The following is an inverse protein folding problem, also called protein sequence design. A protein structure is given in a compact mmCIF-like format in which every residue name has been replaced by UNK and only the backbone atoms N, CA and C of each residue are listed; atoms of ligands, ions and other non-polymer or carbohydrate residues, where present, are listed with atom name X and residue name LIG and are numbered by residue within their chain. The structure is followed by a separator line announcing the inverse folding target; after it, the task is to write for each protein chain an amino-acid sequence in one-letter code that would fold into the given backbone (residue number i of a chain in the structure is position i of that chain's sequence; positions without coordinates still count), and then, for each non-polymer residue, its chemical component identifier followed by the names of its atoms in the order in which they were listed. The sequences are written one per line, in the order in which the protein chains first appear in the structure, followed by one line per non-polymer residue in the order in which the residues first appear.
data_IF_979204754232
#
_entry.id   IF_979204754232
#
_cell.length_a   1.000
_cell.length_b   1.000
_cell.length_c   1.000
_cell.angle_alpha   90.00
_cell.angle_beta   90.00
_cell.angle_gamma   90.00
#
_symmetry.space_group_name_H-M   'P 1'
#
loop_
_entity.id
_entity.type
_entity.pdbx_description
1 polymer ?
#
# COMPACT_ATOMS: atom_id res chain seq x y z
N UNK A 1 18.30 -20.74 -9.81
CA UNK A 1 17.92 -19.21 -9.64
C UNK A 1 18.04 -18.98 -8.20
N UNK A 2 19.19 -18.87 -7.36
CA UNK A 2 18.78 -18.55 -5.97
C UNK A 2 17.98 -17.49 -5.82
N UNK A 3 16.82 -17.90 -5.01
CA UNK A 3 15.81 -17.09 -4.62
C UNK A 3 16.42 -16.01 -3.56
N UNK A 4 16.83 -14.79 -4.14
CA UNK A 4 17.62 -13.83 -2.90
C UNK A 4 16.05 -13.61 -2.13
N UNK A 5 16.39 -13.48 -0.46
CA UNK A 5 15.26 -13.21 0.36
C UNK A 5 15.07 -12.04 -0.03
N UNK A 6 13.78 -11.60 0.21
CA UNK A 6 13.32 -10.08 0.26
C UNK A 6 13.84 -9.54 1.43
N UNK A 7 14.38 -8.34 1.69
CA UNK A 7 14.58 -7.68 2.85
C UNK A 7 14.25 -7.52 4.18
N UNK A 8 12.75 -7.29 3.58
CA UNK A 8 11.63 -6.95 4.73
C UNK A 8 11.49 -7.92 5.45
N UNK A 9 11.64 -9.79 4.79
CA UNK A 9 11.12 -10.93 5.39
C UNK A 9 12.48 -10.88 6.93
N UNK A 10 13.48 -10.47 6.07
CA UNK A 10 14.65 -10.09 7.18
C UNK A 10 14.80 -9.47 8.50
N UNK A 11 13.82 -8.04 8.41
CA UNK A 11 13.91 -7.10 8.81
C UNK A 11 12.49 -7.48 9.92
N UNK A 12 11.38 -8.67 9.51
CA UNK A 12 10.35 -8.57 10.26
C UNK A 12 10.89 -10.01 11.36
N UNK A 13 12.07 -10.65 10.97
CA UNK A 13 12.66 -11.77 11.74
C UNK A 13 13.43 -10.92 13.07
N UNK A 14 13.91 -9.92 12.85
CA UNK A 14 14.87 -9.16 13.91
C UNK A 14 14.16 -8.15 14.25
N UNK A 15 12.50 -8.18 14.31
CA UNK A 15 11.74 -7.37 14.94
C UNK A 15 11.42 -5.64 14.50
N UNK A 16 12.33 -5.44 13.60
CA UNK A 16 12.76 -3.94 12.88
C UNK A 16 12.23 -3.65 12.05
N UNK A 17 11.02 -4.29 11.45
CA UNK A 17 9.92 -4.27 10.81
C UNK A 17 8.58 -3.42 11.37
N UNK A 18 8.49 -4.82 12.22
CA UNK A 18 7.36 -3.95 13.84
C UNK A 18 7.31 -3.07 14.46
N UNK A 19 8.80 -2.82 14.59
CA UNK A 19 9.27 -1.06 15.16
C UNK A 19 8.73 -0.40 14.09
N UNK A 20 9.69 -0.25 13.22
CA UNK A 20 9.04 0.95 12.19
C UNK A 20 7.41 0.76 11.87
N UNK A 21 6.63 0.26 11.72
CA UNK A 21 5.17 0.00 11.68
C UNK A 21 4.61 0.78 12.69
N UNK A 22 5.17 0.28 13.89
CA UNK A 22 4.28 1.38 14.96
C UNK A 22 4.70 2.34 14.89
N UNK A 23 5.98 2.90 14.85
CA UNK A 23 6.50 4.25 14.57
C UNK A 23 5.69 5.47 13.65
N UNK A 24 5.67 3.97 12.45
CA UNK A 24 4.94 5.19 11.43
C UNK A 24 3.47 5.43 11.83
N UNK A 25 2.20 4.03 12.26
CA UNK A 25 1.05 4.44 12.61
C UNK A 25 1.00 5.34 14.10
N UNK A 26 1.93 5.91 14.97
CA UNK A 26 1.74 6.89 15.57
C UNK A 26 2.36 8.08 15.29
N UNK A 27 2.41 8.35 13.64
CA UNK A 27 2.52 9.74 13.02
C UNK A 27 0.89 9.72 12.81
N UNK A 28 0.53 9.06 12.38
CA UNK A 28 -1.23 9.00 11.96
C UNK A 28 -1.83 10.10 13.09
N UNK A 29 -1.79 10.37 14.46
CA UNK A 29 -2.43 10.74 15.76
C UNK A 29 -1.88 12.37 15.17
N UNK A 30 -1.03 12.40 14.32
CA UNK A 30 -0.65 14.38 13.63
C UNK A 30 0.51 13.83 12.79
N UNK A 31 -0.72 13.91 11.49
CA UNK A 31 -0.24 13.31 10.56
C UNK A 31 0.61 14.60 9.14
N UNK A 32 1.71 13.43 9.29
CA UNK A 32 2.73 14.54 8.61
C UNK A 32 3.34 13.57 7.63
N UNK A 33 2.71 12.12 7.21
CA UNK A 33 3.63 11.62 6.02
C UNK A 33 3.77 11.63 4.70
N UNK A 34 3.26 12.82 4.05
CA UNK A 34 3.56 13.34 2.99
C UNK A 34 3.84 15.08 3.22
N UNK A 35 4.41 15.30 2.28
CA UNK A 35 5.02 16.67 2.20
C UNK A 35 4.16 17.67 2.51
N UNK A 36 2.69 17.56 2.68
CA UNK A 36 1.68 18.76 3.06
C UNK A 36 1.56 19.02 4.49
N UNK A 37 1.82 17.82 5.04
CA UNK A 37 2.27 18.34 6.48
C UNK A 37 1.01 18.69 7.45
N UNK A 38 -0.01 17.81 7.38
CA UNK A 38 -1.75 18.66 7.12
C UNK A 38 -2.00 18.58 8.73
N UNK A 39 -1.14 17.75 10.00
CA UNK A 39 -1.10 17.63 11.47
C UNK A 39 -2.85 16.85 11.66
N UNK A 40 -3.75 16.82 10.74
CA UNK A 40 -5.13 15.62 11.31
C UNK A 40 -4.36 15.01 11.60
N UNK A 41 -5.86 14.54 13.18
CA UNK A 41 -5.43 13.43 13.27
C UNK A 41 -6.49 12.45 12.64
N UNK A 42 -5.79 11.29 12.02
CA UNK A 42 -5.79 10.22 11.40
C UNK A 42 -7.03 9.62 11.94
N UNK A 43 -6.47 8.98 13.55
CA UNK A 43 -6.73 8.22 14.34
C UNK A 43 -8.31 8.31 14.59
N UNK A 44 -8.66 9.62 14.99
CA UNK A 44 -9.88 9.76 14.98
C UNK A 44 -11.22 10.46 13.87
N UNK A 45 -10.12 9.93 12.73
CA UNK A 45 -11.18 9.56 11.85
C UNK A 45 -10.71 11.12 10.54
N UNK A 46 -10.27 12.03 11.15
CA UNK A 46 -9.78 13.51 10.24
C UNK A 46 -9.63 13.09 9.03
N UNK A 47 -9.29 13.91 8.21
CA UNK A 47 -8.99 14.02 6.92
C UNK A 47 -8.18 15.37 6.38
N UNK A 48 -7.37 14.80 5.51
CA UNK A 48 -6.18 16.29 5.04
C UNK A 48 -6.59 16.23 3.90
N UNK A 49 -6.35 17.08 2.70
CA UNK A 49 -6.04 17.38 1.48
C UNK A 49 -5.89 16.05 0.54
N UNK A 50 -5.63 14.93 1.20
CA UNK A 50 -5.84 13.54 0.48
C UNK A 50 -7.03 12.75 0.63
N UNK A 51 -7.78 13.38 1.56
CA UNK A 51 -9.30 12.52 1.75
C UNK A 51 -8.79 11.13 2.32
N UNK A 52 -7.59 10.87 3.33
CA UNK A 52 -7.44 9.34 3.38
C UNK A 52 -7.13 9.54 4.88
N UNK A 53 -8.30 8.55 5.88
CA UNK A 53 -7.94 8.67 7.08
C UNK A 53 -7.30 7.48 7.65
N UNK A 54 -7.42 6.78 8.25
CA UNK A 54 -6.79 5.41 9.51
C UNK A 54 -6.79 4.59 8.85
N UNK A 55 -7.37 4.32 7.61
CA UNK A 55 -7.54 2.88 7.27
C UNK A 55 -7.25 3.09 5.38
N UNK A 56 -6.26 2.11 4.62
CA UNK A 56 -5.99 2.33 3.29
C UNK A 56 -7.29 2.07 2.51
N UNK A 57 -7.29 2.68 1.67
CA UNK A 57 -8.64 2.54 0.84
C UNK A 57 -8.21 2.07 -0.37
N UNK A 58 -8.24 1.01 -1.27
CA UNK A 58 -7.61 0.04 -2.35
C UNK A 58 -9.02 -0.34 -3.50
N UNK A 59 -8.69 1.24 -4.28
CA UNK A 59 -9.65 0.84 -5.99
C UNK A 59 -9.69 -0.36 -6.56
N UNK A 60 -8.07 -1.08 -6.26
CA UNK A 60 -8.39 -2.45 -7.57
C UNK A 60 -7.11 -3.10 -7.43
N UNK A 61 -7.07 -4.18 -7.10
CA UNK A 61 -6.01 -5.58 -7.09
C UNK A 61 -5.73 -6.05 -8.22
N UNK A 62 -4.57 -6.67 -8.76
CA UNK A 62 -4.93 -7.42 -10.49
C UNK A 62 -3.30 -7.74 -10.75
N UNK A 63 -3.46 -8.53 -12.12
CA UNK A 63 -1.78 -8.76 -12.79
C UNK A 63 -2.33 -8.00 -13.44
N UNK A 64 -1.04 -6.78 -13.39
CA UNK A 64 -0.60 -5.98 -14.36
C UNK A 64 0.51 -6.63 -15.13
N UNK A 65 -0.36 -6.38 -16.51
CA UNK A 65 1.12 -6.43 -17.88
C UNK A 65 1.47 -5.93 -18.39
N UNK A 66 0.78 -3.87 -18.11
CA UNK A 66 1.25 -2.62 -18.79
C UNK A 66 3.12 -2.04 -18.13
N UNK A 67 2.90 -2.72 -17.28
CA UNK A 67 4.36 -2.25 -16.84
C UNK A 67 5.29 -2.51 -17.81
N UNK A 68 6.65 -1.96 -17.44
CA UNK A 68 7.88 -2.05 -18.23
C UNK A 68 7.90 -3.59 -18.02
N UNK A 69 8.44 -4.24 -19.14
CA UNK A 69 8.99 -5.44 -19.34
C UNK A 69 9.75 -6.06 -17.94
N UNK A 70 11.25 -5.29 -17.92
CA UNK A 70 11.60 -5.27 -16.42
C UNK A 70 11.06 -5.36 -15.30
N UNK A 71 9.96 -5.03 -15.25
CA UNK A 71 8.95 -5.25 -13.53
C UNK A 71 8.02 -6.16 -13.83
N UNK A 72 7.26 -6.30 -14.69
CA UNK A 72 5.94 -7.15 -15.30
C UNK A 72 6.74 -8.42 -15.67
N UNK A 73 7.93 -8.61 -16.38
CA UNK A 73 8.58 -9.80 -17.00
C UNK A 73 6.81 -10.27 -17.56
N UNK A 74 6.66 -11.87 -17.44
CA UNK A 74 5.65 -13.03 -17.84
C UNK A 74 4.57 -13.33 -16.95
N UNK A 75 4.58 -12.88 -15.75
CA UNK A 75 3.59 -13.17 -14.63
C UNK A 75 2.48 -12.31 -14.55
N UNK A 76 3.23 -10.50 -15.22
CA UNK A 76 2.58 -9.54 -14.86
C UNK A 76 2.85 -9.33 -13.25
N UNK A 77 3.26 -7.45 -13.22
CA UNK A 77 3.36 -7.22 -11.74
C UNK A 77 1.96 -7.36 -10.61
N UNK A 78 1.99 -7.86 -9.88
CA UNK A 78 0.89 -7.98 -9.28
C UNK A 78 0.64 -6.10 -8.49
N UNK A 79 -0.24 -5.83 -8.63
CA UNK A 79 -0.55 -4.06 -8.45
C UNK A 79 -1.45 -3.94 -7.86
N UNK A 80 -1.56 -3.69 -6.54
CA UNK A 80 -2.29 -2.60 -5.50
C UNK A 80 -2.64 -1.22 -6.20
N UNK A 81 -4.14 -0.72 -6.58
CA UNK A 81 -4.26 0.64 -6.73
C UNK A 81 -4.96 1.27 -5.38
N UNK A 82 -4.20 1.96 -5.12
CA UNK A 82 -4.44 2.86 -3.72
C UNK A 82 -5.55 3.77 -4.10
N UNK A 83 -6.89 4.08 -3.85
CA UNK A 83 -7.36 5.11 -3.50
C UNK A 83 -7.14 6.55 -2.78
N UNK A 84 -7.30 7.59 -3.28
CA UNK A 84 -7.12 8.96 -3.39
C UNK A 84 -5.57 9.45 -3.82
N UNK A 85 -5.43 10.41 -3.30
CA UNK A 85 -3.78 11.04 -3.67
C UNK A 85 -3.69 12.63 -2.56
N UNK A 86 -2.13 12.74 -2.37
CA UNK A 86 -1.99 13.62 -1.96
C UNK A 86 -1.90 14.96 -3.09
N UNK A 87 -1.86 14.56 -4.07
CA UNK A 87 -1.66 15.71 -5.49
C UNK A 87 -3.10 15.10 -5.97
N UNK A 88 -2.77 16.57 -7.13
CA UNK A 88 -4.01 16.75 -8.13
C UNK A 88 -3.32 16.69 -9.46
N UNK A 89 -2.62 16.53 -10.08
CA UNK A 89 -2.29 15.96 -11.62
C UNK A 89 -3.84 16.50 -12.30
N UNK A 90 -3.16 17.69 -13.04
CA UNK A 90 -4.16 17.95 -13.90
C UNK A 90 -4.69 17.06 -15.32
N UNK A 91 -3.24 16.12 -15.93
CA UNK A 91 -3.37 14.97 -16.42
C UNK A 91 -3.22 13.60 -15.79
N UNK A 92 -3.82 13.56 -14.65
CA UNK A 92 -3.92 12.36 -13.69
C UNK A 92 -4.74 11.25 -14.71
N UNK A 93 -4.03 10.36 -15.27
CA UNK A 93 -4.20 8.88 -15.87
C UNK A 93 -5.09 8.43 -15.00
N UNK A 94 -4.84 8.05 -13.36
CA UNK A 94 -5.58 7.49 -12.39
C UNK A 94 -6.79 8.28 -11.75
N UNK A 95 -7.53 9.71 -12.26
CA UNK A 95 -8.13 10.42 -12.20
C UNK A 95 -9.37 9.88 -11.12
N UNK A 96 -9.96 8.79 -11.71
CA UNK A 96 -11.36 8.17 -11.26
C UNK A 96 -11.28 7.69 -9.97
N UNK A 97 -9.69 7.14 -9.50
CA UNK A 97 -10.05 6.46 -8.05
C UNK A 97 -9.27 7.88 -7.02
N UNK A 98 -8.19 8.62 -7.69
CA UNK A 98 -7.27 9.57 -7.16
C UNK A 98 -8.54 10.35 -6.63
N UNK A 99 -9.24 11.39 -7.32
CA UNK A 99 -9.68 12.28 -7.27
C UNK A 99 -11.28 12.24 -6.36
N UNK A 100 -11.94 10.57 -6.61
CA UNK A 100 -13.73 10.81 -6.50
C UNK A 100 -13.52 9.94 -5.55
N UNK A 101 -13.11 10.78 -4.02
CA UNK A 101 -12.73 10.45 -2.39
C UNK A 101 -14.16 10.15 -2.60
N UNK A 102 -15.26 10.55 -2.19
CA UNK A 102 -16.87 10.19 -1.89
C UNK A 102 -16.78 8.47 -2.48
N UNK A 103 -16.59 8.15 -3.67
CA UNK A 103 -16.84 7.07 -3.97
C UNK A 103 -16.12 6.22 -3.43
N UNK A 104 -14.81 6.39 -3.64
CA UNK A 104 -13.63 5.66 -2.75
C UNK A 104 -13.78 4.97 -1.61
N UNK A 105 -14.25 5.92 -0.50
CA UNK A 105 -14.74 5.59 0.91
C UNK A 105 -15.43 4.04 1.43
N UNK A 106 -16.27 3.70 0.42
CA UNK A 106 -16.44 2.09 0.09
C UNK A 106 -15.44 0.73 -0.29
N UNK A 107 -14.32 1.73 -0.49
CA UNK A 107 -13.41 0.46 -0.94
C UNK A 107 -12.11 0.49 0.29
N UNK A 108 -12.73 1.18 1.46
CA UNK A 108 -12.01 0.93 3.01
C UNK A 108 -12.01 -0.11 3.24
N UNK A 109 -10.57 -0.90 3.39
CA UNK A 109 -9.86 -2.12 4.19
C UNK A 109 -9.17 -1.80 5.21
N UNK A 110 -9.33 -2.60 6.18
CA UNK A 110 -8.39 -2.80 7.30
C UNK A 110 -6.85 -3.57 6.65
N UNK A 111 -5.40 -3.22 7.58
CA UNK A 111 -3.97 -3.98 7.25
C UNK A 111 -3.60 -5.37 6.87
N UNK A 112 -4.78 -6.24 7.51
CA UNK A 112 -4.92 -7.62 7.31
C UNK A 112 -5.27 -7.96 5.92
N UNK A 113 -6.84 -6.92 5.67
CA UNK A 113 -6.85 -7.59 4.29
C UNK A 113 -6.06 -7.10 3.32
N UNK A 114 -5.58 -6.38 3.44
CA UNK A 114 -4.35 -5.88 2.53
C UNK A 114 -3.54 -6.47 2.55
N UNK A 115 -3.11 -7.60 3.23
CA UNK A 115 -1.87 -8.43 3.13
C UNK A 115 -2.46 -9.28 2.76
N UNK A 116 -3.63 -9.85 3.08
CA UNK A 116 -4.19 -11.12 1.97
C UNK A 116 -4.20 -10.95 0.75
N UNK A 117 -4.79 -9.44 0.00
CA UNK A 117 -4.43 -9.21 -1.05
C UNK A 117 -3.28 -9.04 -1.65
N UNK A 118 -2.54 -9.07 -1.11
CA UNK A 118 -0.83 -9.36 -1.37
C UNK A 118 -0.71 -11.08 -1.66
N UNK A 119 -1.07 -11.79 -0.78
CA UNK A 119 -0.75 -12.95 -0.55
C UNK A 119 -1.70 -13.40 -1.89
N UNK A 120 -2.79 -13.15 -2.20
CA UNK A 120 -3.60 -13.31 -3.49
C UNK A 120 -2.79 -13.14 -5.01
N UNK A 121 -2.13 -11.66 -4.76
CA UNK A 121 -1.18 -11.81 -6.14
C UNK A 121 -0.23 -12.27 -6.64
N UNK A 122 0.31 -12.72 -5.33
CA UNK A 122 1.52 -13.99 -5.09
C UNK A 122 1.19 -15.17 -5.05
N UNK A 123 0.16 -15.81 -4.83
CA UNK A 123 -0.25 -17.52 -4.75
C UNK A 123 -0.98 -17.92 -5.82
N UNK A 124 -1.89 -17.28 -6.04
CA UNK A 124 -3.33 -17.13 -6.69
C UNK A 124 -2.97 -16.60 -8.52
N UNK A 125 -2.52 -15.27 -8.51
CA UNK A 125 -2.48 -15.00 -9.52
C UNK A 125 -0.85 -15.13 -10.09
N UNK A 126 -0.13 -15.31 -8.86
CA UNK A 126 1.41 -16.11 -9.68
C UNK A 126 2.44 -14.87 -9.95
N UNK A 127 2.12 -13.24 -9.80
CA UNK A 127 2.96 -12.29 -10.14
C UNK A 127 4.21 -12.87 -9.79
N UNK A 128 4.79 -11.93 -10.26
CA UNK A 128 6.65 -11.98 -10.00
C UNK A 128 6.87 -10.76 -8.57
N UNK A 129 6.17 -9.92 -8.67
CA UNK A 129 6.47 -8.67 -7.80
C UNK A 129 4.86 -8.45 -6.73
N UNK A 130 4.89 -7.77 -5.74
CA UNK A 130 3.72 -6.60 -5.52
C UNK A 130 4.05 -5.27 -5.56
N UNK A 131 3.54 -4.58 -6.85
CA UNK A 131 3.20 -3.00 -6.76
C UNK A 131 2.22 -2.17 -6.44
N UNK A 132 2.48 -1.06 -5.70
CA UNK A 132 2.17 -0.25 -5.21
C UNK A 132 1.64 0.96 -5.91
N UNK A 133 0.93 1.48 -6.53
CA UNK A 133 -0.18 2.70 -7.54
C UNK A 133 -0.67 3.97 -6.00
N UNK A 134 0.43 4.91 -6.28
CA UNK A 134 -0.22 5.58 -4.97
C UNK A 134 -0.36 5.80 -3.71
N UNK A 135 0.84 5.06 -3.51
CA UNK A 135 0.70 4.26 -1.55
C UNK A 135 1.63 5.55 -0.71
N UNK A 136 2.13 6.65 -0.88
CA UNK A 136 2.65 8.06 -0.22
C UNK A 136 1.78 8.06 1.24
N UNK A 137 0.80 8.18 0.73
CA UNK A 137 -0.21 8.70 1.99
C UNK A 137 -0.65 7.75 2.54
N UNK A 138 -0.59 6.35 2.28
CA UNK A 138 -1.14 5.18 3.24
C UNK A 138 0.50 4.30 3.66
N UNK A 139 1.74 5.51 3.40
CA UNK A 139 2.85 4.88 3.84
C UNK A 139 2.93 3.90 5.18
N UNK A 140 1.97 4.31 6.28
CA UNK A 140 1.66 3.88 7.65
C UNK A 140 1.15 2.36 7.59
N UNK A 141 0.05 2.22 7.09
CA UNK A 141 -0.56 1.17 6.87
C UNK A 141 0.18 0.19 5.91
N UNK A 142 0.66 0.39 5.08
CA UNK A 142 1.24 0.05 3.95
C UNK A 142 2.20 -0.96 4.79
N UNK A 143 3.38 -0.37 5.51
CA UNK A 143 4.18 -1.11 6.44
C UNK A 143 4.00 -2.10 7.20
N UNK A 144 2.62 -1.79 7.71
CA UNK A 144 1.42 -2.20 8.68
C UNK A 144 0.89 -3.48 8.45
N UNK A 145 0.68 -3.36 7.06
CA UNK A 145 0.24 -5.03 6.06
C UNK A 145 1.36 -5.67 5.61
N UNK A 146 2.64 -5.14 5.41
CA UNK A 146 3.78 -5.75 5.11
C UNK A 146 4.10 -6.76 6.31
N UNK A 147 4.40 -6.02 7.45
CA UNK A 147 4.56 -6.78 8.39
C UNK A 147 3.81 -7.73 9.25
N UNK A 148 2.17 -8.11 8.44
CA UNK A 148 1.29 -8.75 8.30
C UNK A 148 1.75 -9.75 7.53
N UNK A 149 1.75 -9.44 6.48
CA UNK A 149 2.17 -10.64 5.69
C UNK A 149 3.15 -11.54 5.34
N UNK A 150 4.20 -11.05 5.83
CA UNK A 150 5.35 -11.65 5.95
C UNK A 150 4.88 -13.24 6.95
N UNK A 151 4.45 -12.99 8.37
CA UNK A 151 4.26 -14.77 8.65
C UNK A 151 3.10 -15.57 7.98
N UNK A 152 2.10 -14.35 6.76
CA UNK A 152 1.38 -15.33 6.33
C UNK A 152 1.69 -15.88 4.84
N UNK A 153 3.41 -15.52 4.44
CA UNK A 153 4.00 -16.16 3.45
C UNK A 153 4.49 -15.55 2.31
N UNK A 154 4.11 -14.15 2.28
CA UNK A 154 4.54 -13.26 1.62
C UNK A 154 5.83 -13.46 1.24
N UNK A 155 6.65 -13.32 0.22
CA UNK A 155 7.98 -13.68 -0.36
C UNK A 155 8.82 -13.01 -1.94
N UNK A 156 7.53 -12.38 -2.36
CA UNK A 156 7.75 -12.10 -3.62
C UNK A 156 8.32 -10.40 -3.57
N UNK A 157 8.90 -9.60 -3.98
CA UNK A 157 9.58 -8.21 -3.58
C UNK A 157 8.32 -7.63 -4.00
#
# INVERSE_FOLDING_TARGET
MTSVEPRYVALYRCGELERRARALEARLLSCDVCPRQCHVDRLEGEQGFCHSGRMPIVAAVCAHHGEEPPVSGTKGSGTVFFANCNMRCVYCQNHQISQDWRRQKANEIDCRSLAERMLYLQDELGCHNVNFVSPSHFVPQLVRAVAEAVPMGLRVP
#
